data_IF_213222878634
#
_entry.id   IF_213222878634
#
_cell.length_a   1.000
_cell.length_b   1.000
_cell.length_c   1.000
_cell.angle_alpha   90.00
_cell.angle_beta   90.00
_cell.angle_gamma   90.00
#
_symmetry.space_group_name_H-M   'P 1'
#
loop_
_entity.id
_entity.type
_entity.pdbx_description
1 polymer ?
#
# COMPACT_ATOMS: atom_id res chain seq x y z
N UNK A 1 30.25 -32.69 21.64
CA UNK A 1 31.87 -32.32 20.11
C UNK A 1 31.84 -31.22 19.99
N UNK A 2 33.02 -30.63 20.00
CA UNK A 2 33.58 -29.79 20.08
C UNK A 2 33.22 -28.65 18.83
N UNK A 3 32.93 -27.54 19.13
CA UNK A 3 32.41 -26.85 18.09
C UNK A 3 33.78 -26.42 17.21
N UNK A 4 34.17 -26.90 16.24
CA UNK A 4 35.23 -26.54 15.33
C UNK A 4 35.07 -25.41 14.95
N UNK A 5 35.90 -24.32 14.57
CA UNK A 5 35.64 -23.31 13.93
C UNK A 5 36.40 -23.25 12.95
N UNK A 6 35.09 -23.23 11.65
CA UNK A 6 35.13 -22.99 10.24
C UNK A 6 36.22 -22.17 9.63
N UNK A 7 37.38 -22.94 8.90
CA UNK A 7 38.43 -21.67 8.06
C UNK A 7 38.28 -21.95 6.59
N UNK A 8 36.89 -22.29 6.22
CA UNK A 8 37.01 -22.48 4.90
C UNK A 8 36.62 -20.42 4.47
N UNK A 9 37.45 -19.97 3.71
CA UNK A 9 36.68 -18.83 3.38
C UNK A 9 35.32 -18.58 2.46
N UNK A 10 35.35 -19.68 1.58
CA UNK A 10 33.98 -19.86 0.52
C UNK A 10 32.63 -20.27 1.75
N UNK A 11 32.56 -19.91 2.79
CA UNK A 11 31.80 -19.94 3.65
C UNK A 11 31.61 -18.57 4.02
N UNK A 12 32.27 -17.85 4.07
CA UNK A 12 32.23 -16.03 4.49
C UNK A 12 31.89 -15.41 3.57
N UNK A 13 30.87 -14.86 3.69
CA UNK A 13 30.79 -13.30 2.48
C UNK A 13 31.83 -12.16 2.91
N UNK A 14 32.05 -10.98 2.35
CA UNK A 14 32.73 -10.07 2.63
C UNK A 14 32.58 -9.51 3.80
N UNK A 15 30.95 -9.24 4.45
CA UNK A 15 30.54 -8.44 5.34
C UNK A 15 30.40 -9.27 6.51
N UNK A 16 31.06 -10.77 6.39
CA UNK A 16 30.83 -11.76 7.41
C UNK A 16 32.77 -11.88 7.70
N UNK A 17 33.20 -11.41 6.71
CA UNK A 17 34.82 -11.01 7.05
C UNK A 17 34.94 -9.69 7.96
N UNK A 18 34.49 -8.51 7.55
CA UNK A 18 34.27 -7.40 8.02
C UNK A 18 33.85 -7.09 9.20
N UNK A 19 32.54 -8.53 9.95
CA UNK A 19 32.09 -8.59 10.64
C UNK A 19 33.15 -9.27 12.16
N UNK A 20 33.57 -10.18 11.30
CA UNK A 20 35.08 -11.05 12.20
C UNK A 20 36.00 -10.34 12.37
N UNK A 21 36.66 -9.62 11.34
CA UNK A 21 37.67 -8.38 11.48
C UNK A 21 37.63 -7.16 12.45
N UNK A 22 36.00 -6.87 12.87
CA UNK A 22 35.55 -5.79 13.34
C UNK A 22 36.05 -4.31 12.55
N UNK A 23 35.68 -4.57 11.13
CA UNK A 23 35.72 -3.12 10.13
C UNK A 23 34.47 -2.85 9.76
N UNK A 24 34.34 -1.32 9.70
CA UNK A 24 33.00 -0.85 9.84
C UNK A 24 33.41 0.35 9.11
N UNK A 25 32.72 -0.04 7.70
CA UNK A 25 32.80 0.64 6.66
C UNK A 25 31.69 1.71 6.20
N UNK A 26 32.07 2.67 6.15
CA UNK A 26 31.46 3.79 5.77
C UNK A 26 31.39 4.28 4.51
N UNK A 27 30.03 4.94 3.65
CA UNK A 27 29.64 5.18 2.91
C UNK A 27 30.69 6.30 1.95
N UNK A 28 31.56 6.78 2.83
CA UNK A 28 32.44 7.70 2.32
C UNK A 28 34.44 7.21 2.39
N UNK A 29 34.31 5.96 2.86
CA UNK A 29 35.69 5.72 3.29
C UNK A 29 36.94 5.23 2.24
N UNK A 30 37.91 5.87 1.91
CA UNK A 30 39.14 5.60 0.96
C UNK A 30 39.50 4.30 1.23
N UNK A 31 40.10 3.61 -0.13
CA UNK A 31 40.19 2.36 -0.38
C UNK A 31 41.69 1.77 0.25
N UNK A 32 42.16 2.67 0.28
CA UNK A 32 43.64 2.59 0.65
C UNK A 32 44.00 2.72 2.61
N UNK A 33 42.67 3.66 3.15
CA UNK A 33 42.44 3.47 4.50
C UNK A 33 41.74 2.35 5.22
N UNK A 34 40.60 1.75 4.21
CA UNK A 34 40.52 0.14 4.05
C UNK A 34 41.21 -0.75 4.71
N UNK A 35 41.72 -0.29 3.52
CA UNK A 35 43.30 -1.49 2.82
C UNK A 35 43.96 -1.58 4.10
N UNK A 36 44.53 -0.39 4.77
CA UNK A 36 45.69 -0.42 5.65
C UNK A 36 44.98 -1.23 7.17
N UNK A 37 43.78 -0.76 7.54
CA UNK A 37 42.68 -1.55 8.59
C UNK A 37 42.83 -2.96 8.60
N UNK A 38 42.62 -3.58 7.21
CA UNK A 38 42.21 -4.87 7.20
C UNK A 38 43.82 -5.40 7.51
N UNK A 39 45.06 -4.94 6.75
CA UNK A 39 45.86 -5.55 7.29
C UNK A 39 46.69 -5.70 8.59
N UNK A 40 46.12 -4.49 9.20
CA UNK A 40 46.75 -3.93 10.85
C UNK A 40 45.66 -5.04 11.59
N UNK A 41 44.22 -5.56 11.41
CA UNK A 41 43.40 -6.71 11.79
C UNK A 41 43.88 -7.97 11.41
N UNK A 42 44.19 -8.43 10.34
CA UNK A 42 44.54 -9.69 9.92
C UNK A 42 46.00 -10.38 10.54
N UNK A 43 46.78 -9.15 10.26
CA UNK A 43 48.67 -9.30 11.32
C UNK A 43 47.94 -9.64 12.98
N UNK A 44 46.83 -9.12 13.64
CA UNK A 44 47.24 -9.07 14.50
C UNK A 44 46.18 -10.38 15.22
N UNK A 45 45.48 -10.47 14.40
CA UNK A 45 44.94 -11.95 14.69
C UNK A 45 46.14 -13.19 14.14
N UNK A 46 47.02 -12.91 12.97
CA UNK A 46 47.97 -13.83 13.08
C UNK A 46 48.65 -14.10 13.96
N UNK A 47 49.47 -12.95 14.67
CA UNK A 47 50.25 -13.37 15.55
C UNK A 47 49.72 -13.92 16.47
N UNK A 48 48.37 -13.64 17.42
CA UNK A 48 47.83 -14.13 18.33
C UNK A 48 47.79 -15.66 17.90
N UNK A 49 47.43 -16.14 17.13
CA UNK A 49 47.25 -17.36 16.90
C UNK A 49 48.46 -18.53 16.30
N UNK A 50 49.72 -17.51 15.70
CA UNK A 50 50.86 -18.57 15.74
C UNK A 50 51.09 -18.53 17.23
N UNK A 51 51.01 -17.41 18.38
CA UNK A 51 51.50 -17.39 19.67
C UNK A 51 50.89 -18.77 20.49
N UNK A 52 49.79 -19.21 19.66
CA UNK A 52 48.75 -20.24 20.76
C UNK A 52 49.28 -21.30 19.81
N UNK A 53 50.35 -21.62 18.77
CA UNK A 53 50.32 -22.94 18.54
C UNK A 53 49.52 -23.01 16.94
N UNK A 54 48.37 -22.14 17.04
CA UNK A 54 47.06 -22.70 16.19
C UNK A 54 47.28 -22.70 14.68
N UNK A 55 48.06 -22.80 13.70
CA UNK A 55 48.47 -22.92 12.58
C UNK A 55 47.27 -22.91 11.52
N UNK A 56 46.19 -23.48 11.57
CA UNK A 56 44.96 -23.75 10.92
C UNK A 56 44.19 -22.32 11.01
N UNK A 57 44.45 -21.67 12.25
CA UNK A 57 43.48 -20.15 12.28
C UNK A 57 44.32 -19.41 11.84
N UNK A 58 45.74 -19.16 11.91
CA UNK A 58 46.84 -18.26 11.27
C UNK A 58 46.75 -18.45 9.83
N UNK A 59 47.07 -19.30 9.43
CA UNK A 59 46.61 -19.54 7.79
C UNK A 59 45.06 -18.97 7.29
N UNK A 60 44.14 -19.17 8.11
CA UNK A 60 42.68 -18.45 7.49
C UNK A 60 42.72 -16.85 7.45
N UNK A 61 43.23 -16.56 8.57
CA UNK A 61 43.76 -15.08 8.34
C UNK A 61 44.23 -14.59 7.42
N UNK A 62 45.53 -15.28 7.13
CA UNK A 62 46.32 -15.10 6.28
C UNK A 62 45.83 -14.93 4.80
N UNK A 63 44.98 -16.07 4.85
CA UNK A 63 44.28 -16.25 3.54
C UNK A 63 43.21 -14.91 3.00
N UNK A 64 42.59 -14.93 4.09
CA UNK A 64 41.93 -13.39 4.30
C UNK A 64 42.38 -12.14 3.96
N UNK A 65 43.50 -11.87 4.49
CA UNK A 65 44.05 -10.23 3.99
C UNK A 65 44.81 -10.68 2.57
N UNK A 66 44.99 -12.17 1.71
CA UNK A 66 45.52 -12.06 0.69
C UNK A 66 43.97 -11.65 -0.41
N UNK A 67 42.94 -12.23 0.09
CA UNK A 67 41.86 -11.97 -0.62
C UNK A 67 40.99 -10.81 -0.69
N UNK A 68 41.27 -9.86 0.36
CA UNK A 68 40.89 -8.55 0.47
C UNK A 68 41.93 -7.40 -0.17
N UNK A 69 43.11 -7.35 0.06
CA UNK A 69 44.07 -6.76 -0.96
C UNK A 69 44.45 -6.99 -2.33
N UNK A 70 44.25 -7.78 -2.92
CA UNK A 70 44.72 -8.07 -4.01
C UNK A 70 44.25 -6.82 -4.98
N UNK A 71 45.27 -5.73 -5.33
CA UNK A 71 45.49 -5.23 -6.21
C UNK A 71 44.57 -5.18 -7.31
N UNK A 72 43.65 -5.61 -8.15
CA UNK A 72 43.24 -5.44 -9.61
C UNK A 72 43.84 -4.30 -10.49
N UNK A 73 45.04 -4.33 -11.29
CA UNK A 73 45.43 -4.05 -11.66
C UNK A 73 44.43 -2.47 -12.46
N UNK A 74 44.62 -1.01 -12.26
CA UNK A 74 44.44 -0.28 -13.17
C UNK A 74 44.68 -0.39 -14.52
N UNK A 75 44.05 -0.06 -15.59
CA UNK A 75 44.53 1.28 -16.67
C UNK A 75 42.60 0.72 -17.33
N UNK A 76 42.67 1.91 -17.60
CA UNK A 76 41.00 2.52 -18.40
C UNK A 76 41.86 2.93 -19.61
N UNK A 77 40.63 2.69 -20.70
CA UNK A 77 40.04 3.46 -21.60
C UNK A 77 38.94 3.78 -21.92
N UNK A 78 38.15 4.93 -21.30
CA UNK A 78 36.63 5.19 -21.22
C UNK A 78 36.70 5.81 -23.24
N UNK A 79 36.08 5.29 -23.80
CA UNK A 79 34.89 5.81 -25.32
C UNK A 79 34.18 5.16 -25.53
N UNK A 80 33.03 6.04 -25.50
CA UNK A 80 31.84 6.05 -25.97
C UNK A 80 31.08 5.04 -26.63
N UNK A 81 29.85 4.56 -26.03
CA UNK A 81 28.34 4.11 -26.72
C UNK A 81 28.59 4.35 -28.52
N UNK A 82 28.35 3.00 -28.81
CA UNK A 82 27.20 3.05 -30.15
C UNK A 82 26.87 1.74 -30.22
N UNK A 83 25.56 1.97 -30.31
CA UNK A 83 24.53 1.06 -30.63
C UNK A 83 25.23 -0.27 -31.62
N UNK A 84 23.93 -1.08 -31.85
CA UNK A 84 24.76 -2.79 -32.17
C UNK A 84 24.36 -2.95 -34.10
N UNK A 85 25.57 -3.23 -34.29
CA UNK A 85 25.10 -3.65 -35.90
C UNK A 85 26.47 -4.92 -35.96
N UNK A 86 25.37 -6.00 -36.29
CA UNK A 86 26.27 -7.33 -37.10
C UNK A 86 27.20 -7.97 -37.41
N UNK A 87 27.32 -9.44 -37.29
CA UNK A 87 28.92 -10.38 -37.49
C UNK A 87 30.03 -10.04 -38.84
N UNK A 88 31.36 -10.20 -38.57
CA UNK A 88 31.94 -10.94 -39.40
C UNK A 88 33.03 -11.57 -38.87
N UNK A 89 33.70 -12.82 -38.60
CA UNK A 89 34.56 -13.49 -39.47
C UNK A 89 35.84 -13.56 -39.98
N UNK A 90 36.56 -14.50 -39.20
CA UNK A 90 37.99 -14.90 -39.82
C UNK A 90 38.95 -14.47 -38.87
N UNK A 91 40.07 -15.57 -39.15
CA UNK A 91 40.94 -15.71 -38.63
C UNK A 91 41.88 -16.61 -37.71
N UNK A 92 42.02 -17.65 -38.29
CA UNK A 92 42.83 -18.73 -37.31
C UNK A 92 44.94 -18.23 -37.97
N UNK A 93 45.60 -18.45 -36.39
CA UNK A 93 46.83 -19.46 -36.60
C UNK A 93 46.72 -19.77 -35.51
N UNK A 94 47.37 -21.25 -35.86
CA UNK A 94 47.52 -22.62 -34.67
C UNK A 94 49.23 -22.35 -34.03
N UNK A 95 49.77 -22.35 -33.07
CA UNK A 95 51.04 -22.98 -33.05
C UNK A 95 51.17 -23.85 -31.42
N UNK A 96 51.33 -25.20 -31.97
CA UNK A 96 51.89 -26.20 -30.82
C UNK A 96 53.06 -26.24 -30.58
N UNK A 97 53.65 -26.44 -29.68
CA UNK A 97 54.62 -26.91 -29.01
C UNK A 97 54.58 -27.64 -27.56
N UNK A 98 54.21 -28.84 -27.33
CA UNK A 98 55.16 -29.63 -26.58
C UNK A 98 55.61 -29.56 -25.42
N UNK A 99 54.47 -30.70 -24.12
CA UNK A 99 54.75 -31.63 -23.09
C UNK A 99 56.18 -31.37 -22.31
N UNK A 100 55.69 -31.84 -21.28
CA UNK A 100 56.65 -32.47 -20.08
C UNK A 100 55.69 -32.58 -18.82
N UNK A 101 54.86 -33.74 -18.37
CA UNK A 101 53.94 -34.08 -17.08
C UNK A 101 54.51 -34.21 -15.68
N UNK A 102 53.59 -34.10 -14.89
CA UNK A 102 53.21 -34.66 -13.55
C UNK A 102 51.90 -34.75 -13.64
N UNK A 103 51.46 -35.56 -13.33
CA UNK A 103 50.31 -35.95 -12.59
C UNK A 103 49.12 -34.81 -12.21
N UNK A 104 47.86 -35.18 -12.63
CA UNK A 104 46.48 -35.69 -12.72
C UNK A 104 46.20 -34.14 -11.23
N UNK A 105 45.34 -33.42 -11.37
CA UNK A 105 44.12 -32.65 -11.65
C UNK A 105 43.24 -32.82 -12.48
N UNK A 106 42.02 -33.21 -12.06
CA UNK A 106 40.89 -33.52 -12.87
C UNK A 106 40.18 -31.76 -12.85
N UNK A 107 40.95 -31.38 -13.73
CA UNK A 107 39.90 -29.86 -14.64
C UNK A 107 38.66 -30.67 -15.01
N UNK A 108 37.79 -30.12 -14.05
CA UNK A 108 36.91 -30.35 -14.63
C UNK A 108 36.39 -29.46 -15.80
N UNK A 109 36.57 -29.28 -16.80
CA UNK A 109 35.97 -28.17 -18.29
C UNK A 109 35.01 -28.00 -18.11
N UNK A 110 34.43 -26.78 -17.63
CA UNK A 110 33.66 -25.11 -17.66
C UNK A 110 34.28 -24.38 -18.32
N UNK A 111 35.33 -23.93 -19.01
CA UNK A 111 35.63 -22.63 -19.39
C UNK A 111 35.73 -22.57 -20.89
N UNK A 112 34.73 -22.53 -20.97
CA UNK A 112 33.89 -21.89 -22.57
C UNK A 112 33.31 -20.51 -22.03
N UNK A 113 33.91 -19.64 -22.16
CA UNK A 113 33.61 -18.08 -22.36
C UNK A 113 32.31 -17.84 -21.44
N UNK A 114 32.13 -18.12 -20.41
CA UNK A 114 30.54 -17.89 -19.87
C UNK A 114 30.88 -17.81 -18.24
N UNK A 115 30.32 -16.62 -18.10
CA UNK A 115 30.45 -16.03 -16.59
C UNK A 115 30.22 -16.14 -15.41
N UNK A 116 30.73 -17.42 -14.52
CA UNK A 116 30.42 -18.72 -13.58
C UNK A 116 29.55 -17.45 -12.45
N UNK A 117 28.63 -17.06 -12.97
CA UNK A 117 27.71 -16.78 -11.44
C UNK A 117 27.41 -17.57 -10.85
N UNK A 118 27.85 -17.82 -10.19
CA UNK A 118 27.18 -18.51 -8.94
C UNK A 118 26.27 -17.64 -7.91
N UNK A 119 25.26 -17.30 -9.47
CA UNK A 119 23.67 -16.70 -8.47
C UNK A 119 23.33 -17.98 -7.63
N UNK A 120 23.24 -18.08 -6.09
CA UNK A 120 22.22 -18.90 -5.43
C UNK A 120 20.36 -18.62 -5.48
N UNK A 121 20.67 -17.48 -6.00
CA UNK A 121 19.13 -16.47 -6.10
C UNK A 121 18.73 -16.15 -7.51
N UNK A 122 17.10 -15.71 -7.76
CA UNK A 122 17.73 -15.01 -8.82
C UNK A 122 15.90 -14.22 -8.86
N UNK A 123 16.12 -12.77 -8.66
CA UNK A 123 15.05 -12.03 -8.71
C UNK A 123 13.79 -12.08 -9.99
N UNK A 124 13.01 -12.50 -9.95
CA UNK A 124 11.92 -12.28 -10.68
C UNK A 124 10.89 -11.20 -10.69
N UNK A 125 10.23 -10.29 -11.70
CA UNK A 125 9.38 -9.50 -11.46
C UNK A 125 8.22 -9.92 -12.13
N UNK A 126 7.19 -9.86 -11.36
CA UNK A 126 5.69 -10.32 -11.75
C UNK A 126 5.24 -9.08 -11.71
N UNK A 127 4.84 -9.00 -13.08
CA UNK A 127 3.72 -7.81 -13.13
C UNK A 127 2.37 -8.39 -12.83
N UNK A 128 1.68 -7.56 -12.56
CA UNK A 128 0.30 -7.88 -12.14
C UNK A 128 -0.94 -6.48 -12.52
N UNK A 129 -1.85 -6.79 -13.99
CA UNK A 129 -2.37 -5.99 -14.35
C UNK A 129 -4.14 -6.26 -14.09
N UNK A 130 -5.31 -5.58 -13.68
CA UNK A 130 -6.39 -6.57 -12.94
C UNK A 130 -7.20 -6.10 -14.22
N UNK A 131 -7.00 -6.02 -15.47
CA UNK A 131 -7.80 -6.35 -16.69
C UNK A 131 -7.35 -7.08 -17.03
N UNK A 132 -6.33 -8.25 -16.96
CA UNK A 132 -5.83 -9.47 -16.79
C UNK A 132 -6.68 -10.55 -15.81
N UNK A 133 -7.71 -10.45 -15.53
CA UNK A 133 -8.21 -11.20 -14.76
C UNK A 133 -9.72 -12.15 -14.75
N UNK A 134 -9.27 -12.94 -14.02
CA UNK A 134 -10.14 -14.13 -14.80
C UNK A 134 -11.80 -13.39 -14.76
N UNK A 135 -12.72 -13.42 -15.87
CA UNK A 135 -13.64 -12.73 -16.59
C UNK A 135 -14.86 -13.19 -14.84
N UNK A 136 -14.79 -14.48 -14.22
CA UNK A 136 -15.85 -14.27 -13.21
C UNK A 136 -15.45 -13.56 -12.45
N UNK A 137 -14.91 -12.12 -12.26
CA UNK A 137 -14.65 -11.63 -10.99
C UNK A 137 -14.80 -10.30 -11.29
N UNK A 138 -15.75 -9.83 -11.22
CA UNK A 138 -16.63 -8.49 -11.48
C UNK A 138 -15.69 -7.26 -11.31
N UNK A 139 -15.05 -7.44 -9.99
CA UNK A 139 -14.42 -6.38 -9.44
C UNK A 139 -12.72 -6.33 -9.46
N UNK A 140 -12.41 -5.32 -10.10
CA UNK A 140 -10.88 -5.13 -10.58
C UNK A 140 -9.75 -5.29 -9.18
N UNK A 141 -10.58 -5.34 -7.81
CA UNK A 141 -9.54 -5.15 -6.64
C UNK A 141 -9.75 -5.76 -5.88
N UNK A 142 -10.96 -6.76 -5.52
CA UNK A 142 -11.00 -8.46 -5.53
C UNK A 142 -11.05 -9.50 -6.29
N UNK A 143 -9.72 -10.16 -6.79
CA UNK A 143 -10.15 -11.24 -7.79
C UNK A 143 -8.77 -12.08 -7.96
N UNK A 144 -8.91 -13.02 -8.49
CA UNK A 144 -7.80 -14.33 -8.46
C UNK A 144 -7.05 -14.35 -9.96
N UNK A 145 -5.89 -14.23 -10.34
CA UNK A 145 -4.78 -14.76 -11.48
C UNK A 145 -4.41 -16.09 -11.49
N UNK A 146 -4.17 -16.79 -12.55
CA UNK A 146 -3.38 -18.11 -12.46
C UNK A 146 -2.41 -17.51 -13.48
N UNK A 147 -1.07 -18.33 -12.98
CA UNK A 147 -0.10 -17.73 -13.76
C UNK A 147 -0.08 -18.71 -14.61
N UNK A 148 0.35 -18.53 -15.71
CA UNK A 148 0.76 -19.22 -17.02
C UNK A 148 1.62 -20.25 -16.57
N UNK A 149 2.67 -19.99 -15.96
CA UNK A 149 4.08 -20.92 -15.46
C UNK A 149 4.21 -20.19 -14.02
N UNK A 150 3.96 -21.43 -13.17
CA UNK A 150 3.98 -21.42 -12.58
C UNK A 150 5.49 -20.94 -11.72
N UNK A 151 5.85 -20.65 -10.56
CA UNK A 151 7.00 -19.69 -10.08
C UNK A 151 7.17 -20.31 -9.13
N UNK A 152 8.41 -21.30 -9.03
CA UNK A 152 9.00 -22.50 -8.21
C UNK A 152 9.63 -21.99 -7.66
N UNK A 153 10.31 -22.60 -5.78
CA UNK A 153 11.33 -22.16 -5.44
C UNK A 153 11.10 -20.45 -4.49
N UNK A 154 10.35 -20.28 -4.34
CA UNK A 154 9.51 -18.81 -4.39
C UNK A 154 10.44 -18.90 -2.61
N UNK A 155 11.13 -17.89 -2.21
CA UNK A 155 11.76 -17.79 -0.41
C UNK A 155 11.47 -15.82 0.01
N UNK A 156 10.85 -15.21 -1.05
CA UNK A 156 10.30 -13.71 -0.47
C UNK A 156 9.52 -13.39 -1.63
N UNK A 157 8.86 -12.61 -1.22
CA UNK A 157 7.88 -11.75 -1.98
C UNK A 157 7.95 -10.01 -1.65
N UNK A 158 7.95 -9.31 -2.31
CA UNK A 158 7.50 -7.57 -1.72
C UNK A 158 6.52 -7.20 -3.24
N UNK A 159 6.10 -5.66 -2.94
CA UNK A 159 5.93 -4.98 -3.58
C UNK A 159 6.41 -3.76 -3.98
N UNK A 160 7.08 -3.81 -5.38
CA UNK A 160 7.88 -3.09 -6.11
C UNK A 160 7.69 -2.05 -6.58
N UNK A 161 6.43 -1.50 -7.34
CA UNK A 161 5.75 -0.77 -8.47
C UNK A 161 4.71 -0.88 -7.91
N UNK A 162 3.20 0.44 -8.22
CA UNK A 162 2.31 0.21 -8.16
C UNK A 162 1.47 1.18 -9.16
N UNK A 163 0.72 1.27 -10.17
CA UNK A 163 0.12 2.47 -10.65
C UNK A 163 -1.77 2.44 -10.01
N UNK A 164 -2.52 3.15 -9.44
CA UNK A 164 -3.73 2.97 -9.05
C UNK A 164 -4.44 4.44 -9.36
N UNK A 165 -5.54 3.92 -9.75
CA UNK A 165 -6.25 5.40 -10.08
C UNK A 165 -7.12 5.56 -8.67
N UNK A 166 -6.97 6.88 -8.20
CA UNK A 166 -8.26 7.10 -7.07
C UNK A 166 -9.69 7.56 -7.24
N UNK A 167 -10.23 6.75 -8.60
CA UNK A 167 -11.99 6.99 -8.70
C UNK A 167 -12.77 6.33 -8.13
N UNK A 168 -12.50 6.61 -6.85
CA UNK A 168 -13.20 5.55 -5.68
C UNK A 168 -14.52 6.33 -5.32
N UNK A 169 -15.48 6.27 -4.73
CA UNK A 169 -16.26 7.24 -4.14
C UNK A 169 -16.83 7.37 -2.90
N UNK A 170 -15.74 8.39 -1.91
CA UNK A 170 -16.21 8.85 -0.79
C UNK A 170 -17.97 8.88 0.16
N UNK A 171 -18.58 8.85 -0.89
CA UNK A 171 -19.99 9.14 -0.54
C UNK A 171 -20.80 8.01 -1.79
N UNK A 172 -21.32 7.28 -1.33
CA UNK A 172 -21.93 6.11 -2.25
C UNK A 172 -23.16 5.01 -1.01
N UNK A 173 -23.61 4.68 -1.95
CA UNK A 173 -25.12 4.09 -1.48
C UNK A 173 -24.07 2.24 -1.30
N UNK A 174 -23.25 1.84 -2.06
CA UNK A 174 -22.14 0.77 -1.82
C UNK A 174 -21.78 0.76 -0.22
N UNK A 175 -21.72 2.06 0.07
CA UNK A 175 -20.85 2.20 1.56
C UNK A 175 -21.98 2.53 2.53
N UNK A 176 -22.99 2.62 1.91
CA UNK A 176 -24.31 2.71 2.74
C UNK A 176 -24.07 3.98 3.31
N UNK A 177 -23.80 4.99 3.02
CA UNK A 177 -23.25 6.49 3.65
C UNK A 177 -23.77 7.86 2.99
N UNK A 178 -24.60 7.85 1.98
CA UNK A 178 -24.89 8.89 0.80
C UNK A 178 -26.59 9.36 1.86
N UNK A 179 -26.58 9.23 2.73
CA UNK A 179 -28.24 9.38 3.40
C UNK A 179 -28.26 10.52 4.67
N UNK A 180 -28.84 10.92 4.95
CA UNK A 180 -29.30 10.94 6.00
C UNK A 180 -31.04 11.37 6.60
N UNK A 181 -31.20 11.09 7.94
CA UNK A 181 -32.67 10.95 8.43
C UNK A 181 -32.51 12.22 9.07
N UNK A 182 -33.86 13.56 8.66
CA UNK A 182 -34.48 14.53 9.54
C UNK A 182 -35.94 14.64 9.97
N UNK A 183 -36.47 14.78 11.33
CA UNK A 183 -37.41 14.54 11.91
C UNK A 183 -37.60 15.99 12.07
N UNK A 184 -38.65 17.07 11.84
CA UNK A 184 -39.28 18.11 11.95
C UNK A 184 -40.51 18.03 12.86
N UNK A 185 -40.56 18.30 14.14
CA UNK A 185 -41.74 18.50 15.25
C UNK A 185 -42.69 19.61 15.12
N UNK A 186 -43.87 20.41 14.73
CA UNK A 186 -44.85 20.90 14.84
C UNK A 186 -45.40 21.35 15.92
N UNK A 187 -45.38 22.60 15.94
CA UNK A 187 -46.56 22.76 17.25
C UNK A 187 -47.46 22.47 17.31
N UNK A 188 -48.18 22.07 16.21
CA UNK A 188 -49.54 21.08 15.80
C UNK A 188 -49.45 19.97 14.62
N UNK A 189 -50.09 18.85 15.06
CA UNK A 189 -50.21 17.46 14.05
C UNK A 189 -48.57 16.83 14.14
N UNK A 190 -48.37 15.71 13.86
CA UNK A 190 -47.59 14.59 13.57
C UNK A 190 -46.32 15.11 12.98
N UNK A 191 -45.35 15.02 13.20
CA UNK A 191 -44.07 15.13 12.95
C UNK A 191 -44.15 14.68 11.65
N UNK A 192 -43.25 15.29 10.72
CA UNK A 192 -42.28 15.32 9.54
C UNK A 192 -41.41 14.77 9.39
N UNK A 193 -41.25 13.60 8.98
CA UNK A 193 -40.11 13.00 7.96
C UNK A 193 -38.86 13.15 6.82
N UNK A 194 -38.44 13.47 6.95
CA UNK A 194 -37.23 13.43 5.56
C UNK A 194 -36.35 12.54 5.10
N UNK A 195 -35.97 12.61 4.39
CA UNK A 195 -35.11 11.64 3.93
C UNK A 195 -34.36 12.18 2.70
N UNK A 196 -32.88 12.63 3.25
CA UNK A 196 -31.75 13.17 2.46
C UNK A 196 -30.94 12.20 1.73
N UNK A 197 -30.84 12.18 0.18
CA UNK A 197 -30.54 11.02 -0.72
C UNK A 197 -29.06 12.11 -1.28
N UNK A 198 -27.92 11.84 -0.95
CA UNK A 198 -26.83 11.98 -1.75
C UNK A 198 -26.20 11.10 -2.83
N UNK A 199 -26.39 11.42 -4.11
CA UNK A 199 -25.86 10.83 -5.35
C UNK A 199 -24.91 10.46 -5.25
N UNK A 200 -23.97 8.76 -5.55
CA UNK A 200 -23.14 8.50 -5.54
C UNK A 200 -21.87 9.32 -6.50
N UNK A 201 -20.71 9.77 -5.45
CA UNK A 201 -20.02 10.91 -6.22
C UNK A 201 -19.12 11.18 -5.27
N UNK A 202 -17.74 11.95 -5.94
CA UNK A 202 -16.69 13.19 -5.40
C UNK A 202 -17.39 14.24 -5.15
N UNK A 203 -17.35 14.75 -4.25
CA UNK A 203 -18.17 16.45 -4.21
C UNK A 203 -16.95 17.33 -3.79
N UNK A 204 -17.12 18.47 -4.70
CA UNK A 204 -16.57 19.99 -3.86
C UNK A 204 -17.05 20.27 -2.83
N UNK A 205 -16.95 20.56 -1.71
CA UNK A 205 -17.62 21.32 -0.57
C UNK A 205 -19.10 22.36 -1.30
N UNK A 206 -18.89 23.06 -1.34
CA UNK A 206 -19.97 24.34 -2.44
C UNK A 206 -20.88 23.59 -3.19
N UNK A 207 -20.32 22.09 -3.69
CA UNK A 207 -21.32 21.34 -4.59
C UNK A 207 -22.12 20.72 -4.02
N UNK A 208 -21.58 20.30 -2.97
CA UNK A 208 -22.86 19.15 -2.10
C UNK A 208 -23.52 20.07 -0.99
N UNK A 209 -22.82 20.96 -0.48
CA UNK A 209 -23.66 22.58 0.25
C UNK A 209 -24.47 22.69 -1.04
N UNK A 210 -24.72 23.09 -2.26
CA UNK A 210 -25.36 23.56 -2.84
C UNK A 210 -26.75 22.16 -3.10
N UNK A 211 -26.04 21.34 -3.55
CA UNK A 211 -26.93 20.29 -3.90
C UNK A 211 -27.53 20.22 -2.86
N UNK A 212 -27.64 19.49 -1.56
CA UNK A 212 -28.32 19.98 -0.47
C UNK A 212 -29.53 21.01 -0.19
N UNK A 213 -28.99 21.62 -0.17
CA UNK A 213 -29.84 23.10 -0.23
C UNK A 213 -30.51 23.35 -1.13
N UNK A 214 -30.52 23.13 -2.23
CA UNK A 214 -31.72 23.09 -3.72
C UNK A 214 -32.46 21.99 -3.68
N UNK A 215 -32.47 21.08 -3.05
CA UNK A 215 -33.07 19.74 -2.65
C UNK A 215 -34.82 20.27 -2.86
N UNK A 216 -35.87 19.76 -3.73
CA UNK A 216 -37.12 20.48 -2.78
C UNK A 216 -38.01 20.06 -2.06
N UNK A 217 -37.40 18.67 -1.28
CA UNK A 217 -37.93 18.58 0.31
C UNK A 217 -37.51 19.58 1.37
N UNK A 218 -36.66 20.26 0.82
CA UNK A 218 -35.59 21.46 1.91
C UNK A 218 -36.37 22.49 1.49
N UNK A 219 -37.08 22.43 0.14
CA UNK A 219 -37.66 23.81 -0.05
C UNK A 219 -39.22 23.42 -0.41
N UNK A 220 -40.15 23.57 0.73
CA UNK A 220 -41.34 23.15 0.54
C UNK A 220 -42.18 24.21 0.22
N UNK A 221 -42.55 24.00 -1.07
CA UNK A 221 -43.91 25.19 -1.14
C UNK A 221 -44.97 25.51 -0.97
N UNK A 222 -44.99 24.50 0.34
CA UNK A 222 -46.46 25.08 1.27
C UNK A 222 -46.51 25.96 1.83
N UNK A 223 -45.22 27.07 1.87
CA UNK A 223 -45.46 28.54 2.60
C UNK A 223 -44.50 28.97 1.76
N UNK A 224 -44.75 30.29 0.80
CA UNK A 224 -44.36 30.89 0.04
C UNK A 224 -42.55 31.15 0.29
N UNK A 225 -41.59 30.87 1.21
CA UNK A 225 -40.54 31.33 1.55
C UNK A 225 -40.13 30.31 1.96
N UNK A 226 -38.64 29.97 0.90
CA UNK A 226 -36.95 29.63 1.25
C UNK A 226 -37.12 28.41 2.00
N UNK A 227 -36.07 27.61 2.08
CA UNK A 227 -36.10 26.08 2.65
C UNK A 227 -36.13 26.15 4.60
N UNK A 228 -36.65 25.28 4.25
CA UNK A 228 -37.24 24.56 6.07
C UNK A 228 -36.01 24.25 6.83
N UNK A 229 -35.35 23.84 6.37
CA UNK A 229 -34.01 23.39 6.53
C UNK A 229 -32.62 24.04 5.16
N UNK A 230 -31.85 24.56 6.43
CA UNK A 230 -30.51 25.00 5.58
C UNK A 230 -29.36 23.85 6.03
N UNK A 231 -28.28 24.16 4.87
CA UNK A 231 -27.00 23.25 5.68
C UNK A 231 -25.77 24.25 5.04
N UNK A 232 -25.06 24.46 6.05
CA UNK A 232 -24.19 25.63 5.79
C UNK A 232 -22.74 25.23 6.01
N UNK A 233 -21.75 25.60 5.20
CA UNK A 233 -20.54 25.28 5.67
C UNK A 233 -19.62 26.31 5.64
N UNK A 234 -18.75 26.84 7.01
CA UNK A 234 -17.96 27.39 7.31
C UNK A 234 -16.60 27.63 6.84
N UNK A 235 -16.43 27.45 5.70
CA UNK A 235 -15.57 27.61 5.22
C UNK A 235 -15.30 28.33 3.95
N UNK A 236 -14.10 29.17 3.56
CA UNK A 236 -14.37 29.97 2.24
C UNK A 236 -12.68 30.54 1.91
N UNK A 237 -12.92 29.98 0.92
CA UNK A 237 -11.48 30.28 -0.10
C UNK A 237 -11.71 31.35 -0.87
N UNK A 238 -12.53 32.64 -0.42
CA UNK A 238 -12.47 33.88 -1.32
C UNK A 238 -12.33 34.99 -0.92
N UNK A 239 -10.89 35.11 -0.69
CA UNK A 239 -9.81 35.48 -0.31
C UNK A 239 -8.81 35.99 -1.05
N UNK A 240 -7.89 37.13 -1.30
CA UNK A 240 -6.86 37.51 -2.05
C UNK A 240 -5.75 36.54 -1.95
N UNK A 241 -5.90 35.54 -0.89
CA UNK A 241 -4.35 34.57 -1.01
C UNK A 241 -4.78 33.44 -1.06
N UNK A 242 -6.57 32.87 -1.55
CA UNK A 242 -6.83 31.83 -1.76
C UNK A 242 -6.72 30.63 -0.50
N UNK A 243 -6.35 31.48 0.72
CA UNK A 243 -6.58 30.95 2.19
C UNK A 243 -7.89 30.53 2.77
N UNK A 244 -7.67 28.97 3.34
CA UNK A 244 -8.76 28.71 3.61
C UNK A 244 -9.46 29.72 5.03
N UNK A 245 -10.28 30.47 5.40
CA UNK A 245 -11.18 31.21 6.63
C UNK A 245 -12.09 30.39 6.83
N UNK A 246 -12.86 30.08 8.12
CA UNK A 246 -13.57 29.48 8.81
C UNK A 246 -13.36 28.50 9.51
N UNK A 247 -14.24 27.82 10.02
CA UNK A 247 -13.92 26.97 11.06
C UNK A 247 -13.88 25.52 10.41
N UNK A 248 -14.11 25.60 9.54
CA UNK A 248 -14.68 24.46 8.34
C UNK A 248 -15.96 23.30 9.27
N UNK A 249 -16.69 23.83 9.61
CA UNK A 249 -17.55 22.92 10.45
C UNK A 249 -18.75 23.42 9.79
N UNK A 250 -19.85 22.44 9.58
CA UNK A 250 -21.30 21.83 9.08
C UNK A 250 -22.42 22.56 10.23
N UNK A 251 -22.97 23.21 9.70
CA UNK A 251 -24.18 23.61 10.12
C UNK A 251 -25.52 23.42 9.91
N UNK A 252 -26.30 22.47 10.16
CA UNK A 252 -27.47 22.24 9.83
C UNK A 252 -28.55 23.00 10.78
N UNK A 253 -29.27 23.59 10.50
CA UNK A 253 -29.97 24.68 10.59
C UNK A 253 -31.64 25.34 10.07
N UNK A 254 -32.85 25.63 10.90
CA UNK A 254 -33.51 25.52 10.07
C UNK A 254 -33.59 27.53 9.75
N UNK A 255 -34.17 27.72 8.38
CA UNK A 255 -34.14 29.26 8.10
C UNK A 255 -35.29 30.12 8.30
N UNK A 256 -35.59 31.00 8.84
CA UNK A 256 -36.23 31.79 9.54
C UNK A 256 -37.68 32.23 8.89
N UNK A 257 -38.86 31.70 8.97
CA UNK A 257 -40.03 32.60 9.56
C UNK A 257 -40.91 31.92 10.11
N UNK A 258 -40.65 30.48 10.32
CA UNK A 258 -41.68 29.74 10.79
C UNK A 258 -41.27 29.00 11.90
N UNK A 259 -40.68 29.09 12.95
CA UNK A 259 -40.38 28.95 14.69
C UNK A 259 -41.78 29.18 15.28
N UNK A 260 -42.49 29.81 14.45
CA UNK A 260 -43.73 29.99 15.30
C UNK A 260 -45.28 28.85 14.91
N UNK A 261 -44.31 27.81 14.08
CA UNK A 261 -44.63 26.25 13.61
C UNK A 261 -44.36 24.74 13.90
N UNK A 262 -42.84 25.06 14.14
CA UNK A 262 -42.05 23.84 14.32
C UNK A 262 -41.38 24.17 15.78
N UNK A 263 -41.67 22.84 16.78
CA UNK A 263 -40.62 23.20 18.12
C UNK A 263 -39.30 22.65 17.80
N UNK A 264 -38.55 21.74 17.18
CA UNK A 264 -37.21 21.25 16.92
C UNK A 264 -37.17 20.46 16.11
N UNK A 265 -35.98 20.23 15.53
CA UNK A 265 -35.71 19.46 14.29
C UNK A 265 -34.62 18.33 15.47
N UNK A 266 -34.72 16.72 14.66
CA UNK A 266 -34.09 16.10 15.16
C UNK A 266 -33.45 15.41 13.91
N UNK A 267 -31.99 15.56 13.85
CA UNK A 267 -31.29 14.54 12.81
C UNK A 267 -30.73 13.42 13.62
N UNK A 268 -31.38 12.08 12.33
CA UNK A 268 -30.42 11.09 12.98
C UNK A 268 -29.50 10.03 11.52
N UNK A 269 -28.81 10.02 12.05
CA UNK A 269 -27.58 9.70 11.37
C UNK A 269 -27.48 7.88 11.21
N UNK A 270 -28.21 7.55 12.47
CA UNK A 270 -28.79 6.06 12.52
C UNK A 270 -29.27 5.20 11.82
N UNK A 271 -30.33 6.21 11.57
CA UNK A 271 -31.68 5.07 11.03
C UNK A 271 -31.37 4.39 9.58
N UNK A 272 -31.95 3.36 9.35
CA UNK A 272 -31.65 2.49 8.02
C UNK A 272 -31.37 3.22 6.45
N UNK A 273 -31.63 2.89 5.67
CA UNK A 273 -31.68 3.43 4.34
C UNK A 273 -32.61 2.74 3.55
N UNK A 274 -33.40 3.61 2.80
CA UNK A 274 -34.78 3.30 2.64
C UNK A 274 -34.15 2.37 0.57
N UNK A 275 -34.69 1.51 0.43
CA UNK A 275 -34.36 0.68 -0.70
C UNK A 275 -34.72 1.21 -1.78
N UNK A 276 -34.15 1.11 -3.20
CA UNK A 276 -34.36 1.85 -4.25
C UNK A 276 -34.91 3.15 -4.32
N UNK A 277 -34.31 4.13 -3.07
CA UNK A 277 -34.11 5.20 -3.47
C UNK A 277 -33.20 5.82 -3.64
N UNK A 278 -33.05 7.22 -4.77
CA UNK A 278 -32.18 7.99 -5.43
C UNK A 278 -32.32 8.96 -5.23
N UNK A 279 -33.54 10.13 -4.23
CA UNK A 279 -34.03 11.20 -4.64
C UNK A 279 -34.28 11.33 -3.72
N UNK A 280 -33.92 12.98 -2.45
CA UNK A 280 -34.00 13.20 -1.23
C UNK A 280 -35.87 13.79 -1.27
N UNK A 281 -36.61 12.84 -0.34
CA UNK A 281 -37.92 12.85 0.17
C UNK A 281 -38.85 13.75 1.31
N UNK A 282 -40.06 13.83 1.04
CA UNK A 282 -41.03 13.79 2.14
C UNK A 282 -41.06 12.22 2.47
N UNK A 283 -40.97 11.71 3.92
CA UNK A 283 -41.75 9.93 4.01
C UNK A 283 -42.59 10.55 4.77
N UNK A 284 -43.63 10.07 3.99
CA UNK A 284 -45.27 9.90 4.37
C UNK A 284 -45.73 8.35 4.65
N UNK A 285 -45.38 7.50 4.20
CA UNK A 285 -45.37 5.89 4.43
C UNK A 285 -45.07 5.80 5.48
N UNK A 286 -46.21 4.59 6.62
CA UNK A 286 -45.96 4.52 7.39
C UNK A 286 -44.84 3.27 7.50
N UNK A 287 -44.95 2.69 6.95
CA UNK A 287 -43.56 1.33 6.61
C UNK A 287 -42.27 1.79 6.42
N UNK A 288 -41.91 2.80 5.31
CA UNK A 288 -40.58 3.55 5.65
C UNK A 288 -40.31 4.45 6.68
N UNK A 289 -41.13 4.78 7.34
CA UNK A 289 -40.54 5.76 9.06
C UNK A 289 -40.45 4.55 9.38
N UNK A 290 -40.80 3.10 9.50
CA UNK A 290 -40.19 2.46 10.68
C UNK A 290 -38.45 2.32 10.67
N UNK A 291 -38.11 2.72 9.04
CA UNK A 291 -37.13 2.51 9.22
C UNK A 291 -35.90 3.55 9.89
N UNK A 292 -36.44 5.02 9.79
CA UNK A 292 -36.32 6.04 10.92
C UNK A 292 -35.62 5.27 12.09
N UNK A 293 -36.68 4.08 12.81
CA UNK A 293 -36.34 4.07 14.20
C UNK A 293 -35.64 2.52 14.24
N UNK A 294 -35.50 2.30 13.62
CA UNK A 294 -34.73 1.05 13.58
C UNK A 294 -32.85 1.86 13.16
N UNK A 295 -32.53 0.93 14.90
CA UNK A 295 -30.78 1.64 14.94
C UNK A 295 -29.94 0.81 13.78
N UNK A 296 -29.45 1.17 13.42
CA UNK A 296 -28.20 0.23 12.70
C UNK A 296 -27.16 0.27 13.63
N UNK A 297 -27.25 -0.97 13.54
CA UNK A 297 -25.84 -1.52 14.54
C UNK A 297 -24.45 -1.53 13.66
N UNK A 298 -24.52 -0.50 12.64
CA UNK A 298 -23.46 -0.06 12.04
C UNK A 298 -22.48 1.03 12.59
N UNK A 299 -20.93 0.87 12.94
CA UNK A 299 -20.33 2.00 13.24
C UNK A 299 -20.75 3.34 12.56
N UNK A 300 -21.13 4.08 13.58
CA UNK A 300 -21.64 5.48 13.33
C UNK A 300 -20.65 6.44 12.53
N UNK A 301 -19.48 6.06 12.58
CA UNK A 301 -17.85 6.93 11.80
C UNK A 301 -18.10 6.22 10.33
N UNK A 302 -18.81 5.48 9.38
CA UNK A 302 -18.84 4.95 8.27
C UNK A 302 -20.17 6.05 7.49
N UNK A 303 -21.11 6.49 8.40
CA UNK A 303 -22.16 7.40 8.20
C UNK A 303 -21.97 8.62 7.33
N UNK A 304 -23.03 9.23 6.76
CA UNK A 304 -23.45 10.48 6.01
C UNK A 304 -22.76 11.52 7.23
N UNK A 305 -23.69 11.69 8.42
CA UNK A 305 -23.31 12.35 9.57
C UNK A 305 -21.65 12.87 9.69
N UNK A 306 -20.93 11.58 10.11
CA UNK A 306 -19.61 11.59 10.47
C UNK A 306 -18.90 12.22 9.13
N UNK A 307 -18.86 12.12 8.09
CA UNK A 307 -18.46 12.76 6.67
C UNK A 307 -18.62 14.53 7.00
N UNK A 308 -19.82 14.96 7.26
CA UNK A 308 -20.14 16.11 7.70
C UNK A 308 -19.57 16.83 8.74
N UNK A 309 -18.89 16.20 9.91
CA UNK A 309 -17.64 16.21 11.26
C UNK A 309 -19.02 16.34 12.47
N UNK A 310 -20.40 15.58 12.09
CA UNK A 310 -21.12 15.20 13.24
C UNK A 310 -20.64 13.76 13.84
N UNK A 311 -20.92 14.10 15.31
CA UNK A 311 -20.39 12.90 16.23
C UNK A 311 -21.49 11.86 17.14
N UNK A 312 -22.46 12.03 16.61
CA UNK A 312 -23.34 11.71 17.70
C UNK A 312 -24.67 11.07 16.83
N UNK A 313 -25.17 9.85 17.18
CA UNK A 313 -25.96 9.29 16.04
C UNK A 313 -27.60 10.13 15.07
N UNK A 314 -27.37 10.78 16.97
CA UNK A 314 -28.95 11.78 16.91
C UNK A 314 -28.31 12.83 17.35
N UNK A 315 -29.27 13.82 17.23
CA UNK A 315 -29.10 15.44 17.63
C UNK A 315 -30.99 15.76 17.81
N UNK A 316 -31.38 16.30 18.96
CA UNK A 316 -32.70 16.88 19.35
C UNK A 316 -32.73 17.85 19.84
N UNK A 317 -34.01 18.40 20.21
CA UNK A 317 -34.32 19.37 21.21
C UNK A 317 -34.06 20.92 20.54
N UNK A 318 -33.25 20.95 19.24
CA UNK A 318 -33.12 22.32 18.84
C UNK A 318 -33.22 22.82 17.52
N UNK A 319 -32.99 23.77 16.89
CA UNK A 319 -33.23 24.43 16.13
C UNK A 319 -32.33 24.33 14.81
N UNK A 320 -31.25 23.76 15.07
CA UNK A 320 -30.15 23.76 14.04
C UNK A 320 -29.05 23.17 15.35
N UNK A 321 -28.01 22.30 14.31
CA UNK A 321 -26.51 21.22 15.09
C UNK A 321 -25.49 21.90 14.33
N UNK A 322 -24.39 22.48 14.76
CA UNK A 322 -23.02 22.82 14.62
C UNK A 322 -22.73 21.34 14.80
N UNK A 323 -21.57 20.94 13.71
CA UNK A 323 -21.32 19.89 13.97
C UNK A 323 -19.80 19.88 15.11
N UNK A 324 -19.52 18.69 15.70
CA UNK A 324 -18.07 18.88 16.44
C UNK A 324 -16.89 18.66 15.42
N UNK A 325 -16.53 18.30 14.48
CA UNK A 325 -15.88 18.45 13.73
C UNK A 325 -15.93 18.86 12.54
N UNK A 326 -14.71 19.25 11.49
CA UNK A 326 -14.56 19.64 10.27
C UNK A 326 -15.31 18.36 9.56
N UNK A 327 -15.70 19.22 8.20
CA UNK A 327 -16.14 18.22 7.38
C UNK A 327 -14.94 17.61 6.45
N UNK A 328 -15.19 16.33 6.49
CA UNK A 328 -14.40 15.10 5.69
C UNK A 328 -14.81 14.18 4.76
N UNK A 329 -14.83 14.85 3.36
CA UNK A 329 -15.66 14.03 2.48
C UNK A 329 -14.78 13.50 1.33
N UNK A 330 -12.93 13.56 2.07
CA UNK A 330 -11.90 13.25 0.80
C UNK A 330 -11.74 11.89 0.58
N UNK A 331 -12.14 10.69 1.23
CA UNK A 331 -12.22 9.74 1.19
C UNK A 331 -11.09 8.82 1.67
N UNK A 332 -10.64 7.61 1.56
CA UNK A 332 -9.97 6.74 2.42
C UNK A 332 -8.60 7.39 2.33
N UNK A 333 -7.80 7.53 3.69
CA UNK A 333 -6.64 8.18 3.74
C UNK A 333 -5.37 6.98 3.32
N UNK A 334 -5.90 6.32 3.36
CA UNK A 334 -4.83 4.84 3.22
C UNK A 334 -5.41 3.30 2.74
N UNK A 335 -5.08 2.87 2.00
CA UNK A 335 -5.67 1.71 1.91
C UNK A 335 -4.16 0.17 1.76
N UNK A 336 -4.98 -0.96 2.28
CA UNK A 336 -4.19 -1.83 2.01
C UNK A 336 -4.09 -2.88 1.00
N UNK A 337 -3.00 -3.58 0.79
CA UNK A 337 -2.48 -4.60 -0.27
C UNK A 337 -2.74 -5.54 0.28
N UNK A 338 -3.53 -6.66 -0.08
CA UNK A 338 -3.25 -8.20 0.51
C UNK A 338 -3.42 -8.91 -0.89
N UNK A 339 -2.54 -9.82 -0.61
CA UNK A 339 -2.17 -10.75 -1.80
C UNK A 339 -1.61 -12.52 -0.99
N UNK A 340 -2.82 -12.96 -1.81
CA UNK A 340 -2.81 -14.74 -1.41
C UNK A 340 -2.34 -15.44 -2.16
N UNK A 341 -1.58 -15.92 -1.99
CA UNK A 341 -0.69 -17.38 -3.18
C UNK A 341 -0.58 -18.73 -2.62
N UNK A 342 -2.10 -18.83 -1.58
CA UNK A 342 -2.22 -20.06 -1.09
C UNK A 342 -1.38 -20.93 -0.04
N UNK A 343 -0.90 -19.80 0.57
CA UNK A 343 0.04 -20.21 1.59
C UNK A 343 -0.58 -20.34 2.83
N UNK A 344 -0.16 -21.05 4.17
CA UNK A 344 -1.43 -21.11 5.15
C UNK A 344 -0.65 -19.64 6.09
N UNK A 345 -0.86 -18.69 6.57
CA UNK A 345 -0.60 -17.62 7.70
C UNK A 345 0.80 -18.37 8.27
N UNK A 346 0.82 -19.40 8.80
CA UNK A 346 1.97 -19.84 9.84
C UNK A 346 3.03 -19.94 8.90
N UNK A 347 3.46 -20.21 7.70
CA UNK A 347 4.87 -20.67 6.58
C UNK A 347 5.11 -19.14 6.53
N UNK A 348 4.71 -18.15 7.11
CA UNK A 348 5.20 -16.34 6.63
C UNK A 348 5.31 -15.56 7.70
N UNK A 349 6.35 -14.76 7.66
CA UNK A 349 6.07 -13.70 8.52
C UNK A 349 4.61 -12.80 8.35
N UNK A 350 4.23 -12.39 9.52
CA UNK A 350 3.21 -11.14 9.53
C UNK A 350 3.95 -9.86 9.70
N UNK A 351 4.16 -8.88 9.12
CA UNK A 351 4.73 -7.48 9.13
C UNK A 351 3.59 -6.56 8.72
N UNK A 352 2.08 -6.88 8.78
CA UNK A 352 1.46 -5.70 9.53
C UNK A 352 0.60 -5.75 10.50
N UNK A 353 0.60 -4.26 11.90
CA UNK A 353 0.13 -4.76 12.67
C UNK A 353 -0.90 -3.92 12.86
N UNK A 354 -2.30 -3.94 13.34
CA UNK A 354 -3.19 -3.07 13.62
C UNK A 354 -3.62 -2.65 15.30
N UNK A 355 -3.79 -1.96 15.60
CA UNK A 355 -4.25 -1.05 16.16
C UNK A 355 -5.80 -1.21 16.66
N UNK A 356 -6.92 -1.76 15.40
CA UNK A 356 -8.27 -2.57 15.82
C UNK A 356 -8.13 -3.65 16.37
N UNK A 357 -9.31 -3.50 17.04
CA UNK A 357 -9.35 -5.21 17.79
C UNK A 357 -9.80 -6.83 16.59
N UNK A 358 -10.23 -6.47 15.51
CA UNK A 358 -9.88 -7.91 14.67
C UNK A 358 -8.37 -7.79 14.01
N UNK A 359 -7.54 -7.21 14.20
CA UNK A 359 -6.00 -7.07 13.93
C UNK A 359 -6.05 -6.84 12.11
N UNK A 360 -5.02 -7.00 11.14
CA UNK A 360 -5.05 -6.61 10.03
C UNK A 360 -4.69 -8.10 9.28
N UNK A 361 -5.29 -8.25 7.87
CA UNK A 361 -4.72 -9.90 7.26
C UNK A 361 -3.52 -9.80 7.38
N UNK A 362 -2.81 -11.30 7.40
CA UNK A 362 -1.80 -11.79 7.77
C UNK A 362 -1.30 -11.60 6.41
N UNK A 363 -2.02 -11.65 5.26
CA UNK A 363 -1.15 -11.87 4.33
C UNK A 363 -1.31 -10.43 3.00
N UNK A 364 -1.14 -9.51 4.03
CA UNK A 364 -0.94 -8.02 3.81
C UNK A 364 0.32 -7.42 3.57
N UNK A 365 0.74 -7.22 2.24
CA UNK A 365 2.19 -6.97 1.83
C UNK A 365 2.06 -5.31 1.95
N UNK A 366 1.18 -4.70 1.70
CA UNK A 366 1.24 -2.79 1.66
C UNK A 366 0.27 -2.27 2.28
N UNK A 367 0.92 -1.35 3.12
CA UNK A 367 0.10 0.25 3.33
C UNK A 367 0.59 1.30 2.25
N UNK A 368 -0.47 1.58 1.84
CA UNK A 368 -0.18 2.61 0.58
C UNK A 368 -0.93 3.91 0.95
N UNK A 369 -0.52 5.16 1.29
CA UNK A 369 -0.98 6.26 1.78
C UNK A 369 -1.43 7.37 0.97
N UNK A 370 -2.46 7.45 0.61
CA UNK A 370 -3.29 8.31 -0.70
C UNK A 370 -2.71 10.10 -0.39
N UNK A 371 -2.41 10.58 -1.52
CA UNK A 371 -1.90 11.61 -1.43
C UNK A 371 -2.45 12.53 -2.38
N UNK A 372 -3.01 12.14 -3.85
CA UNK A 372 -3.31 12.68 -4.80
C UNK A 372 -4.93 12.99 -4.83
N UNK A 373 -5.40 14.20 -5.46
CA UNK A 373 -6.57 14.32 -5.90
C UNK A 373 -7.60 13.38 -6.08
N UNK A 374 -8.61 13.74 -6.21
CA UNK A 374 -9.91 12.31 -6.97
C UNK A 374 -9.22 12.35 -8.74
N UNK A 375 -9.83 11.34 -8.60
CA UNK A 375 -9.89 11.21 -10.44
C UNK A 375 -8.37 11.22 -10.95
N UNK A 376 -7.45 10.60 -10.07
CA UNK A 376 -6.25 11.06 -10.49
C UNK A 376 -5.69 9.61 -10.15
N UNK A 377 -4.76 9.64 -11.74
CA UNK A 377 -3.38 8.39 -11.76
C UNK A 377 -2.39 8.45 -10.93
N UNK A 378 -2.27 7.80 -9.60
CA UNK A 378 -1.19 8.15 -8.89
C UNK A 378 -0.26 6.99 -9.17
N UNK A 379 1.17 7.22 -9.19
CA UNK A 379 2.61 6.48 -9.70
C UNK A 379 3.09 6.17 -8.63
N UNK A 380 3.75 5.53 -8.63
CA UNK A 380 4.87 5.21 -7.55
C UNK A 380 5.62 6.19 -6.52
N UNK A 381 6.13 7.22 -7.68
CA UNK A 381 7.05 8.21 -6.82
C UNK A 381 5.92 9.44 -5.99
N UNK A 382 4.96 9.67 -6.45
CA UNK A 382 3.36 9.89 -5.48
C UNK A 382 3.17 9.17 -4.28
N UNK A 383 3.85 8.20 -4.17
CA UNK A 383 2.98 7.32 -3.21
C UNK A 383 4.19 7.48 -1.67
N UNK A 384 3.54 7.40 -0.47
CA UNK A 384 4.20 6.52 0.27
C UNK A 384 3.55 5.44 0.79
N UNK A 385 4.56 4.14 -0.18
CA UNK A 385 4.14 2.45 0.07
C UNK A 385 5.01 2.39 1.11
N UNK A 386 4.56 1.93 2.34
CA UNK A 386 5.29 1.06 2.93
C UNK A 386 4.93 -0.13 2.76
N UNK A 387 6.12 -0.88 2.50
CA UNK A 387 6.37 -2.25 2.23
C UNK A 387 7.50 -2.92 2.55
N UNK A 388 7.22 -3.80 3.47
CA UNK A 388 7.77 -5.18 3.90
C UNK A 388 7.79 -6.53 3.20
N UNK A 389 9.02 -7.26 3.32
CA UNK A 389 9.30 -8.52 2.56
C UNK A 389 8.38 -9.38 2.86
N UNK A 390 7.77 -10.40 2.44
CA UNK A 390 7.21 -11.83 3.17
C UNK A 390 8.13 -12.84 2.91
N UNK A 391 8.79 -13.65 4.03
CA UNK A 391 9.49 -14.49 4.09
C UNK A 391 8.60 -15.42 3.96
N UNK A 392 9.37 -16.76 2.99
CA UNK A 392 8.30 -18.05 3.33
C UNK A 392 9.08 -19.18 4.05
N UNK A 393 8.81 -19.61 5.00
CA UNK A 393 10.14 -20.36 5.72
C UNK A 393 10.42 -21.83 4.93
N UNK A 394 9.53 -21.71 4.11
CA UNK A 394 9.98 -23.08 3.01
C UNK A 394 10.28 -22.81 1.22
N UNK A 395 10.54 -23.34 0.62
CA UNK A 395 10.37 -23.39 -0.70
C UNK A 395 8.90 -23.52 -1.03
N UNK A 396 8.87 -22.03 -1.80
CA UNK A 396 6.91 -21.85 -1.77
C UNK A 396 7.10 -22.04 -3.92
N UNK A 397 6.25 -22.85 -4.29
CA UNK A 397 5.40 -22.78 -5.37
C UNK A 397 4.33 -21.63 -5.57
N UNK A 398 4.38 -21.07 -6.50
CA UNK A 398 2.97 -19.95 -6.53
C UNK A 398 2.55 -20.23 -8.38
N UNK A 399 1.09 -20.72 -8.27
CA UNK A 399 0.29 -20.46 -9.20
C UNK A 399 -1.03 -20.06 -9.66
N UNK A 400 -1.27 -19.65 -8.36
CA UNK A 400 -1.96 -18.77 -8.35
C UNK A 400 -2.34 -17.53 -7.47
N UNK A 401 -2.65 -16.44 -7.37
CA UNK A 401 -2.94 -15.06 -6.38
C UNK A 401 -3.95 -14.61 -6.62
N UNK A 402 -4.46 -14.79 -5.27
CA UNK A 402 -5.60 -13.99 -5.01
C UNK A 402 -5.09 -12.09 -4.23
N UNK A 403 -5.68 -11.19 -5.41
CA UNK A 403 -5.55 -9.65 -5.13
C UNK A 403 -6.42 -9.18 -4.08
N UNK A 404 -6.79 -8.35 -3.05
CA UNK A 404 -7.80 -7.32 -2.36
C UNK A 404 -6.92 -6.31 -2.02
N UNK A 405 -7.46 -5.25 -2.49
CA UNK A 405 -7.18 -3.98 -1.99
C UNK A 405 -8.30 -3.44 -1.19
N UNK A 406 -8.00 -2.57 0.25
CA UNK A 406 -9.47 -2.77 1.17
C UNK A 406 -8.51 -1.13 1.18
N UNK A 407 -10.09 -0.83 2.10
CA UNK A 407 -9.76 0.82 2.98
C UNK A 407 -8.99 0.18 4.31
N UNK A 408 -9.22 1.54 5.01
CA UNK A 408 -8.65 1.44 6.40
C UNK A 408 -9.81 0.28 7.12
N UNK A 409 -11.29 0.18 7.19
CA UNK A 409 -11.99 -0.41 7.66
C UNK A 409 -12.15 -1.70 7.05
N UNK A 410 -11.49 -2.28 6.10
CA UNK A 410 -10.97 -3.64 5.72
C UNK A 410 -12.25 -3.51 4.66
N UNK A 411 -12.81 -2.68 3.97
CA UNK A 411 -13.97 -2.78 2.58
C UNK A 411 -13.10 -2.77 1.54
N UNK A 412 -13.58 -4.06 0.71
CA UNK A 412 -13.13 -3.71 -0.96
C UNK A 412 -13.29 -2.21 -1.15
N UNK A 413 -12.16 -1.89 -1.67
CA UNK A 413 -12.63 -0.55 -2.46
C UNK A 413 -12.81 -0.87 -4.04
N UNK A 414 -14.24 -0.15 -4.09
CA UNK A 414 -14.78 0.06 -5.84
C UNK A 414 -14.03 1.06 -6.65
N UNK A 415 -13.35 1.08 -7.22
CA UNK A 415 -12.53 1.93 -8.28
C UNK A 415 -13.56 2.07 -9.32
N UNK A 416 -15.27 1.77 -9.43
CA UNK A 416 -16.50 2.32 -10.58
C UNK A 416 -15.63 1.91 -11.86
N UNK A 417 -15.42 0.54 -11.63
CA UNK A 417 -14.91 -0.33 -13.27
C UNK A 417 -13.34 0.01 -14.25
N UNK A 418 -13.33 0.96 -13.06
CA UNK A 418 -11.63 1.11 -13.28
C UNK A 418 -10.37 -0.26 -12.94
N UNK A 419 -9.44 -0.41 -13.37
CA UNK A 419 -7.97 -0.94 -13.80
C UNK A 419 -6.86 -0.29 -12.49
N UNK A 420 -6.40 -1.63 -12.21
CA UNK A 420 -4.97 -1.06 -11.29
C UNK A 420 -4.59 -2.38 -12.23
N UNK A 421 -2.85 -1.73 -11.57
CA UNK A 421 -1.58 -2.67 -11.81
C UNK A 421 -0.64 -2.84 -11.04
N UNK A 422 0.30 -3.53 -10.60
CA UNK A 422 1.45 -3.10 -9.81
C UNK A 422 2.44 -4.48 -9.86
N UNK A 423 3.36 -4.26 -9.95
CA UNK A 423 5.06 -5.33 -9.91
C UNK A 423 5.11 -5.95 -8.40
N UNK A 424 5.11 -7.16 -8.39
CA UNK A 424 5.88 -8.58 -7.15
C UNK A 424 7.14 -8.10 -7.85
N UNK A 425 8.23 -8.17 -6.46
CA UNK A 425 9.34 -9.05 -6.61
C UNK A 425 9.35 -10.30 -6.19
N UNK A 426 10.10 -11.36 -6.93
CA UNK A 426 10.11 -12.45 -5.79
C UNK A 426 11.41 -12.90 -6.32
N UNK A 427 12.09 -13.36 -4.81
CA UNK A 427 13.42 -13.91 -4.97
C UNK A 427 12.88 -15.65 -4.78
N UNK A 428 13.80 -16.39 -6.00
CA UNK A 428 13.90 -17.78 -6.15
C UNK A 428 14.98 -18.23 -5.67
N UNK A 429 15.32 -19.33 -5.18
CA UNK A 429 16.50 -20.65 -5.21
C UNK A 429 16.99 -20.68 -6.52
N UNK A 430 17.82 -21.02 -7.07
CA UNK A 430 18.89 -21.18 -8.38
C UNK A 430 18.68 -22.69 -7.78
N UNK A 431 17.79 -23.67 -9.04
CA UNK A 431 18.12 -25.11 -8.78
C UNK A 431 18.65 -25.72 -10.23
N UNK A 432 19.79 -25.74 -10.18
CA UNK A 432 20.21 -26.54 -11.40
C UNK A 432 19.67 -27.66 -11.32
N UNK A 433 18.99 -27.86 -13.02
CA UNK A 433 18.06 -28.71 -13.25
C UNK A 433 19.39 -29.56 -13.60
#
# INVERSE_FOLDING_TARGET
MENEIDTDLSHYTINDIFSLLDINITADADYNDVKKEIISKTNKYIEKFDLLKNPKISHFFKSIQEYLTKDRDTNSSIVQDPRPHGPNMGGSTNQTETTNGISNISYNSNDGAGNPINRKTITKLLNIDSRNRDPIYPSSTDFMINLQYPINNVIEMKLCDLELPTTYYPISSALDNNYMWIKVYKNNGPPQYYYVFIPDGYYYYDDLISYINSTKCLNSPIFAVNPIISIKFDLSYKNLGGVGTGTGKVTLEMVDLDKRNVTSIELNFAGNSLENRTTTFMVTDPEEIVRYNKLDNANIQLKFGWLLGYRKSTYTGEYGYISESVMDIIGPRYLFLIIRDGTNGLNTNVNFISSTGNGLDGDTIARISIKGSSFNVQVQNDFSVYTEPRYYYGLKKIEKISVKLVDEYKRVLDLNQNDFSFTLRLTTVYSNS
#
